data_IF_177382461078
#
_entry.id   IF_177382461078
#
_cell.length_a   1.000
_cell.length_b   1.000
_cell.length_c   1.000
_cell.angle_alpha   90.00
_cell.angle_beta   90.00
_cell.angle_gamma   90.00
#
_symmetry.space_group_name_H-M   'P 1'
#
loop_
_entity.id
_entity.type
_entity.pdbx_description
1 polymer ?
#
# COMPACT_ATOMS: atom_id res chain seq x y z
N UNK A 1 22.10 32.03 7.67
CA UNK A 1 21.79 31.07 7.07
C UNK A 1 21.39 30.47 8.69
N UNK A 2 19.71 29.86 8.42
CA UNK A 2 19.34 29.39 9.85
C UNK A 2 19.58 27.94 9.57
N UNK A 3 19.84 27.19 11.09
CA UNK A 3 20.00 25.77 11.20
C UNK A 3 18.96 25.22 10.59
N UNK A 4 18.65 24.62 9.56
CA UNK A 4 17.56 23.84 8.97
C UNK A 4 16.48 22.91 9.90
N UNK A 5 17.83 22.34 11.55
CA UNK A 5 17.44 21.60 12.15
C UNK A 5 17.36 21.85 13.42
N UNK A 6 15.91 22.07 14.15
CA UNK A 6 16.01 23.07 15.10
C UNK A 6 15.44 21.93 16.31
N UNK A 7 14.92 20.62 16.29
CA UNK A 7 14.59 20.23 17.11
C UNK A 7 14.85 18.55 16.92
N UNK A 8 15.25 17.44 18.05
CA UNK A 8 16.02 16.62 17.70
C UNK A 8 14.95 15.54 16.68
N UNK A 9 13.80 15.86 16.53
CA UNK A 9 13.28 14.79 15.21
C UNK A 9 13.52 15.30 13.79
N UNK A 10 14.04 16.48 13.79
CA UNK A 10 13.69 17.32 12.21
C UNK A 10 14.40 16.06 11.48
N UNK A 11 15.42 15.74 11.62
CA UNK A 11 16.70 14.78 10.62
C UNK A 11 15.31 13.81 10.35
N UNK A 12 14.78 12.51 11.42
CA UNK A 12 14.23 11.93 10.77
C UNK A 12 12.92 12.25 10.23
N UNK A 13 12.46 13.17 10.80
CA UNK A 13 11.25 14.01 9.55
C UNK A 13 11.26 14.24 8.43
N UNK A 14 12.48 14.70 8.49
CA UNK A 14 13.04 15.53 6.65
C UNK A 14 13.23 14.10 6.18
N UNK A 15 14.35 13.33 6.46
CA UNK A 15 14.42 11.64 6.18
C UNK A 15 12.45 11.66 5.73
N UNK A 16 12.31 10.82 6.29
CA UNK A 16 11.18 10.67 6.09
C UNK A 16 9.97 10.74 5.04
N UNK A 17 9.96 12.41 5.18
CA UNK A 17 9.43 13.27 4.13
C UNK A 17 9.67 13.30 2.78
N UNK A 18 11.61 13.40 2.97
CA UNK A 18 12.32 13.25 1.20
C UNK A 18 11.97 11.67 0.71
N UNK A 19 11.76 10.90 1.33
CA UNK A 19 12.11 9.26 1.08
C UNK A 19 10.53 8.79 0.43
N UNK A 20 9.48 9.22 0.98
CA UNK A 20 8.41 9.24 1.07
C UNK A 20 7.96 9.30 -0.42
N UNK A 21 7.93 10.73 -0.95
CA UNK A 21 7.68 10.80 -2.77
C UNK A 21 8.93 10.46 -3.62
N UNK A 22 9.93 9.92 -3.57
CA UNK A 22 11.14 9.54 -3.68
C UNK A 22 10.80 7.49 -4.24
N UNK A 23 10.09 7.06 -3.02
CA UNK A 23 9.98 5.62 -3.34
C UNK A 23 8.18 5.78 -3.65
N UNK A 24 7.82 6.05 -3.22
CA UNK A 24 6.11 6.50 -4.17
C UNK A 24 6.38 6.65 -5.52
N UNK A 25 7.35 7.85 -5.80
CA UNK A 25 7.28 7.85 -7.27
C UNK A 25 8.52 6.37 -7.99
N UNK A 26 9.17 6.20 -7.53
CA UNK A 26 9.75 5.03 -8.54
C UNK A 26 8.56 3.77 -8.05
N UNK A 27 8.03 3.05 -7.52
CA UNK A 27 6.44 2.48 -7.04
C UNK A 27 5.49 3.41 -8.31
N UNK A 28 5.21 4.40 -8.37
CA UNK A 28 4.50 4.70 -9.78
C UNK A 28 5.30 4.36 -10.94
N UNK A 29 5.96 4.68 -11.05
CA UNK A 29 6.93 4.29 -12.69
C UNK A 29 7.49 2.78 -12.64
N UNK A 30 7.71 1.83 -12.09
CA UNK A 30 8.34 0.71 -11.95
C UNK A 30 7.35 -0.39 -11.16
N UNK A 31 6.78 -0.17 -10.16
CA UNK A 31 5.99 -0.59 -9.29
C UNK A 31 4.68 -1.22 -9.89
N UNK A 32 4.34 -0.24 -10.74
CA UNK A 32 2.75 -0.77 -11.13
C UNK A 32 2.73 -1.47 -12.06
N UNK A 33 1.26 -2.88 -12.15
CA UNK A 33 0.87 -3.75 -13.59
C UNK A 33 1.02 -3.44 -14.84
N UNK A 34 0.97 -1.76 -15.08
CA UNK A 34 1.24 -1.63 -16.18
C UNK A 34 2.93 -1.34 -16.79
N UNK A 35 3.69 -1.19 -16.31
CA UNK A 35 5.16 -1.53 -15.88
C UNK A 35 5.40 -3.20 -16.62
N UNK A 36 4.54 -3.99 -16.00
CA UNK A 36 4.88 -5.04 -16.03
C UNK A 36 4.63 -5.79 -18.08
N UNK A 37 3.24 -5.13 -17.76
CA UNK A 37 2.58 -5.40 -19.16
C UNK A 37 3.35 -4.79 -20.64
N UNK A 38 3.93 -3.66 -20.53
CA UNK A 38 4.76 -3.01 -21.27
C UNK A 38 5.81 -3.53 -21.71
N UNK A 39 6.83 -4.04 -20.51
CA UNK A 39 8.02 -3.93 -20.12
C UNK A 39 8.65 -5.52 -19.90
N UNK A 40 7.70 -5.75 -19.49
CA UNK A 40 7.96 -7.51 -19.13
C UNK A 40 7.30 -8.58 -19.58
N UNK A 41 6.20 -8.43 -19.84
CA UNK A 41 5.40 -9.74 -20.19
C UNK A 41 6.15 -10.79 -21.44
N UNK A 42 6.72 -10.09 -22.34
CA UNK A 42 7.43 -10.61 -23.60
C UNK A 42 8.65 -11.80 -22.58
N UNK A 43 9.42 -11.50 -21.67
CA UNK A 43 10.41 -12.34 -20.88
C UNK A 43 9.54 -13.52 -19.72
N UNK A 44 8.43 -13.43 -19.69
CA UNK A 44 7.69 -15.00 -19.10
C UNK A 44 7.03 -15.82 -20.27
N UNK A 45 7.34 -16.77 -19.68
CA UNK A 45 6.41 -18.24 -20.33
C UNK A 45 4.70 -18.23 -20.05
N UNK A 46 4.24 -17.94 -20.70
CA UNK A 46 2.91 -18.70 -20.64
C UNK A 46 3.02 -19.39 -19.75
N UNK A 47 1.69 -19.87 -18.81
CA UNK A 47 1.60 -20.25 -17.51
C UNK A 47 0.36 -20.59 -16.84
N UNK A 48 -0.01 -21.66 -15.94
CA UNK A 48 -1.58 -21.57 -15.72
C UNK A 48 -1.44 -19.89 -14.52
N UNK A 49 -0.72 -20.07 -14.41
CA UNK A 49 -0.76 -18.39 -13.30
C UNK A 49 -0.38 -16.94 -13.92
N UNK A 50 -0.48 -17.17 -15.25
CA UNK A 50 0.76 -16.02 -16.51
C UNK A 50 -0.84 -15.02 -16.15
N UNK A 51 -1.92 -15.01 -15.98
CA UNK A 51 -2.64 -14.22 -15.47
C UNK A 51 -2.86 -12.84 -14.28
N UNK A 52 -2.31 -13.58 -13.06
CA UNK A 52 -1.53 -13.49 -12.06
C UNK A 52 -0.18 -12.79 -12.17
N UNK A 53 0.60 -12.77 -13.14
CA UNK A 53 2.14 -11.94 -12.88
C UNK A 53 2.00 -10.51 -13.23
N UNK A 54 1.21 -9.88 -13.63
CA UNK A 54 1.07 -8.64 -13.88
C UNK A 54 1.42 -7.98 -11.91
N UNK A 55 -0.34 -8.73 -11.73
CA UNK A 55 -0.31 -8.47 -9.82
C UNK A 55 0.65 -9.15 -8.68
N UNK A 56 1.32 -10.18 -9.35
CA UNK A 56 2.49 -10.41 -8.04
C UNK A 56 3.66 -9.51 -7.99
N UNK A 57 4.07 -8.95 -9.70
CA UNK A 57 5.21 -8.44 -9.81
C UNK A 57 4.37 -6.72 -8.79
N UNK A 58 3.69 -6.29 -9.34
CA UNK A 58 2.83 -5.19 -7.96
C UNK A 58 3.06 -5.72 -7.07
N UNK A 59 2.86 -6.66 -6.34
CA UNK A 59 2.86 -7.11 -5.10
C UNK A 59 4.39 -6.74 -4.64
N UNK A 60 5.32 -7.93 -5.54
CA UNK A 60 6.10 -7.81 -5.00
C UNK A 60 7.08 -6.38 -5.19
N UNK A 61 6.77 -5.49 -5.72
CA UNK A 61 6.92 -4.16 -5.87
C UNK A 61 6.70 -3.14 -4.69
N UNK A 62 5.89 -3.15 -4.72
CA UNK A 62 5.40 -2.70 -3.26
C UNK A 62 5.63 -3.26 -1.77
N UNK A 63 6.31 -4.65 -1.93
CA UNK A 63 6.54 -5.41 -0.88
C UNK A 63 8.03 -4.69 -0.56
N UNK A 64 8.69 -4.85 -1.89
CA UNK A 64 10.18 -4.17 -1.64
C UNK A 64 10.18 -2.59 -1.17
N UNK A 65 9.70 -1.66 -1.65
CA UNK A 65 9.06 -0.46 -2.53
C UNK A 65 8.89 0.18 -0.53
N UNK A 66 7.56 -0.50 -0.44
CA UNK A 66 6.47 -0.10 0.39
C UNK A 66 7.33 -0.92 2.11
N UNK A 67 7.28 -2.07 1.86
CA UNK A 67 7.25 -2.82 2.87
C UNK A 67 9.17 -2.28 3.64
N UNK A 68 9.87 -3.36 2.69
CA UNK A 68 11.31 -3.90 2.79
C UNK A 68 12.02 -2.29 3.26
N UNK A 69 12.38 -1.64 2.61
CA UNK A 69 12.94 -0.68 2.46
C UNK A 69 12.85 0.30 3.65
N UNK A 70 11.62 1.12 3.74
CA UNK A 70 11.32 1.88 5.19
C UNK A 70 11.38 0.71 6.22
N UNK A 71 11.57 -0.65 6.58
CA UNK A 71 11.60 -0.89 7.52
C UNK A 71 13.25 -1.14 7.63
N UNK A 72 13.86 -1.67 6.82
CA UNK A 72 15.33 -1.59 7.03
C UNK A 72 15.88 0.41 7.16
N UNK A 73 14.99 1.04 6.92
CA UNK A 73 15.33 2.37 7.17
C UNK A 73 14.68 2.53 8.45
N UNK A 74 14.02 2.04 9.13
CA UNK A 74 14.12 2.62 10.38
C UNK A 74 14.91 1.24 11.38
N UNK A 75 15.24 0.10 11.46
CA UNK A 75 16.26 -0.53 11.78
C UNK A 75 17.67 0.00 11.40
N UNK A 76 18.09 0.53 10.58
CA UNK A 76 19.56 0.34 10.24
C UNK A 76 19.55 2.01 10.00
N UNK A 77 18.70 2.97 9.47
CA UNK A 77 19.12 4.08 9.43
C UNK A 77 18.60 4.94 10.83
N UNK A 78 17.48 4.65 11.09
CA UNK A 78 17.20 5.57 12.65
C UNK A 78 17.17 4.29 14.11
N UNK A 79 17.64 3.41 13.57
CA UNK A 79 18.12 2.21 14.52
C UNK A 79 16.96 2.46 15.68
N UNK A 80 15.56 2.29 15.31
CA UNK A 80 14.37 1.83 16.25
C UNK A 80 14.09 0.75 16.19
N UNK A 81 12.97 0.18 16.50
CA UNK A 81 12.06 -0.67 16.45
C UNK A 81 10.91 -1.05 16.04
N UNK A 82 10.77 -1.96 14.56
CA UNK A 82 9.42 -1.74 13.92
C UNK A 82 7.90 -1.73 14.63
N UNK A 83 8.40 -2.51 16.26
CA UNK A 83 6.75 -2.59 16.52
C UNK A 83 6.70 -0.82 17.04
N UNK A 84 7.46 0.25 16.94
CA UNK A 84 7.26 1.29 17.27
C UNK A 84 6.30 1.68 15.95
N UNK A 85 6.28 1.57 14.78
CA UNK A 85 5.89 1.50 13.68
C UNK A 85 4.94 0.59 13.40
N UNK A 86 3.80 -0.09 14.58
CA UNK A 86 3.07 -0.39 14.30
C UNK A 86 2.99 -1.90 13.95
N UNK A 87 4.27 -2.74 13.27
CA UNK A 87 4.43 -4.05 13.03
C UNK A 87 4.38 -4.87 14.67
N UNK A 88 3.50 -5.10 15.32
CA UNK A 88 2.88 -5.93 16.73
C UNK A 88 1.75 -6.92 15.95
N UNK A 89 1.49 -7.59 17.14
CA UNK A 89 0.47 -7.85 17.18
C UNK A 89 -0.80 -7.39 17.91
N UNK A 90 -1.52 -6.90 16.84
CA UNK A 90 -2.31 -5.52 17.70
C UNK A 90 -3.50 -6.22 18.71
N UNK A 91 -4.61 -5.83 18.93
CA UNK A 91 -5.85 -6.50 19.12
C UNK A 91 -6.50 -6.94 18.41
N UNK A 92 -6.17 -8.37 17.91
CA UNK A 92 -6.70 -8.82 16.76
C UNK A 92 -8.26 -9.17 17.01
N UNK A 93 -8.98 -9.61 18.49
CA UNK A 93 -10.50 -9.76 18.54
C UNK A 93 -11.33 -8.12 18.21
N UNK A 94 -11.08 -7.29 18.37
CA UNK A 94 -11.08 -5.94 17.96
C UNK A 94 -10.86 -5.70 16.41
N UNK A 95 -9.74 -5.98 16.05
CA UNK A 95 -9.86 -6.07 14.63
C UNK A 95 -10.53 -7.09 13.56
N UNK A 96 -11.02 -8.01 14.48
CA UNK A 96 -11.74 -8.98 13.79
C UNK A 96 -13.23 -8.91 13.77
N UNK A 97 -13.62 -8.26 15.03
CA UNK A 97 -15.26 -7.44 14.99
C UNK A 97 -14.94 -6.24 13.98
N UNK A 98 -14.12 -5.58 13.86
CA UNK A 98 -14.04 -4.52 12.71
C UNK A 98 -14.16 -4.67 11.15
N UNK A 99 -13.52 -5.86 11.24
CA UNK A 99 -13.54 -6.60 10.07
C UNK A 99 -15.15 -6.74 9.51
N UNK A 100 -15.95 -7.69 10.59
CA UNK A 100 -17.16 -8.27 10.42
C UNK A 100 -18.09 -7.50 10.71
N UNK A 101 -18.16 -6.10 10.52
CA UNK A 101 -19.26 -4.96 10.76
C UNK A 101 -18.66 -4.31 9.39
N UNK A 102 -17.55 -4.15 9.11
CA UNK A 102 -16.93 -3.50 7.39
C UNK A 102 -17.29 -4.29 6.75
N UNK A 103 -17.07 -5.32 6.79
CA UNK A 103 -17.31 -6.34 5.62
C UNK A 103 -18.50 -6.18 4.49
N UNK A 104 -19.64 -6.26 5.31
CA UNK A 104 -20.98 -6.03 4.54
C UNK A 104 -20.62 -4.73 3.83
N UNK A 105 -20.03 -3.61 4.48
CA UNK A 105 -20.25 -2.32 3.31
C UNK A 105 -19.68 -2.21 2.86
N UNK A 106 -18.02 -3.23 2.83
CA UNK A 106 -17.33 -2.89 1.39
C UNK A 106 -17.97 -3.63 1.02
N UNK A 107 -18.75 -5.23 0.92
CA UNK A 107 -19.43 -5.49 -0.11
C UNK A 107 -20.25 -4.63 -0.75
N UNK A 108 -21.28 -4.34 -0.10
CA UNK A 108 -22.32 -3.42 -1.29
C UNK A 108 -21.47 -2.28 -1.77
N UNK A 109 -20.83 -1.42 -1.35
CA UNK A 109 -20.17 -0.35 -1.81
C UNK A 109 -19.32 -0.68 -2.93
N UNK A 110 -18.54 -2.00 -2.93
CA UNK A 110 -17.64 -2.81 -4.66
C UNK A 110 -18.65 -2.97 -5.00
N UNK A 111 -19.81 -3.64 -5.17
CA UNK A 111 -20.75 -4.70 -5.83
C UNK A 111 -21.58 -3.38 -6.99
N UNK A 112 -21.78 -1.95 -6.17
CA UNK A 112 -22.29 -1.29 -7.66
C UNK A 112 -21.26 -1.10 -8.52
N UNK A 113 -19.88 -0.34 -8.20
CA UNK A 113 -18.53 0.04 -8.91
C UNK A 113 -18.24 -1.38 -10.04
N UNK A 114 -18.32 -2.80 -9.46
CA UNK A 114 -17.44 -3.91 -10.14
C UNK A 114 -18.92 -4.08 -11.47
N UNK A 115 -19.68 -3.73 -11.64
CA UNK A 115 -20.20 -3.36 -13.28
C UNK A 115 -19.90 -2.40 -14.19
N UNK A 116 -18.87 -2.10 -13.84
CA UNK A 116 -18.61 -0.94 -14.51
C UNK A 116 -16.82 -1.17 -15.45
N UNK A 117 -16.80 -0.62 -16.71
CA UNK A 117 -16.26 -1.15 -17.28
C UNK A 117 -14.39 -0.67 -16.99
N UNK A 118 -14.54 0.69 -16.75
CA UNK A 118 -13.62 0.59 -15.60
C UNK A 118 -12.75 -0.05 -14.34
N UNK A 119 -13.68 -0.48 -13.88
CA UNK A 119 -13.62 -1.60 -12.30
C UNK A 119 -13.07 -2.42 -13.03
N UNK A 120 -14.04 -3.27 -14.12
CA UNK A 120 -13.48 -4.51 -14.87
C UNK A 120 -12.09 -4.97 -15.09
N UNK A 121 -11.73 -3.57 -15.90
CA UNK A 121 -10.55 -4.02 -16.33
C UNK A 121 -9.37 -3.38 -15.59
N UNK A 122 -9.60 -2.63 -14.59
CA UNK A 122 -8.87 -2.96 -13.16
C UNK A 122 -8.82 -3.69 -12.46
N UNK A 123 -9.36 -4.78 -12.17
CA UNK A 123 -9.92 -5.85 -11.41
C UNK A 123 -9.92 -6.80 -12.20
N UNK A 124 -9.07 -7.36 -13.40
CA UNK A 124 -9.51 -7.97 -13.98
C UNK A 124 -8.84 -9.66 -13.95
N UNK A 125 -7.94 -9.46 -12.46
CA UNK A 125 -6.80 -10.53 -11.97
C UNK A 125 -7.60 -12.23 -12.18
N UNK A 126 -9.22 -12.06 -11.72
CA UNK A 126 -9.65 -14.03 -11.86
C UNK A 126 -10.86 -13.51 -13.37
N UNK A 127 -10.93 -12.63 -14.01
CA UNK A 127 -11.30 -13.04 -15.33
C UNK A 127 -10.74 -14.07 -16.30
N UNK A 128 -9.18 -13.41 -16.56
CA UNK A 128 -7.93 -14.00 -17.06
C UNK A 128 -7.49 -15.75 -16.79
N UNK A 129 -8.26 -15.84 -15.65
CA UNK A 129 -7.33 -16.99 -14.52
C UNK A 129 -8.50 -17.97 -14.10
N UNK A 130 -8.38 -19.16 -14.36
CA UNK A 130 -9.71 -20.01 -13.93
C UNK A 130 -9.72 -19.85 -12.42
N UNK A 131 -11.07 -19.71 -11.44
CA UNK A 131 -11.35 -19.27 -10.08
C UNK A 131 -10.96 -21.34 -9.70
N UNK A 132 -10.21 -21.49 -8.57
CA UNK A 132 -10.27 -22.52 -8.21
C UNK A 132 -9.52 -22.10 -6.53
N UNK A 133 -9.89 -23.40 -5.75
CA UNK A 133 -9.76 -22.50 -4.29
C UNK A 133 -7.98 -22.30 -4.23
N UNK A 134 -7.31 -23.55 -5.07
CA UNK A 134 -5.65 -23.47 -4.81
C UNK A 134 -5.35 -21.87 -5.44
N UNK A 135 -5.75 -21.65 -6.82
CA UNK A 135 -5.23 -20.27 -7.38
C UNK A 135 -5.87 -18.96 -6.54
N UNK A 136 -7.09 -19.41 -5.86
CA UNK A 136 -7.82 -18.08 -4.60
C UNK A 136 -6.64 -18.13 -3.74
N UNK A 137 -6.44 -18.86 -3.05
CA UNK A 137 -5.33 -18.89 -1.87
C UNK A 137 -4.16 -18.28 -2.25
N UNK A 138 -3.05 -18.89 -3.00
CA UNK A 138 -2.20 -18.30 -3.21
C UNK A 138 -2.31 -16.62 -4.06
N UNK A 139 -3.49 -16.36 -4.36
CA UNK A 139 -3.52 -14.78 -4.80
C UNK A 139 -3.88 -14.16 -3.29
N UNK A 140 -4.89 -14.72 -2.96
CA UNK A 140 -5.36 -14.14 -1.64
C UNK A 140 -3.78 -13.59 -0.41
N UNK A 141 -3.06 -15.01 -0.21
CA UNK A 141 -1.63 -14.70 0.34
C UNK A 141 -0.70 -13.75 -0.01
N UNK A 142 -0.58 -13.69 -1.90
CA UNK A 142 0.72 -12.52 -2.09
C UNK A 142 -0.21 -10.90 -1.58
N UNK A 143 -1.53 -11.26 -2.06
CA UNK A 143 -2.11 -9.78 -1.84
C UNK A 143 -2.03 -8.71 -0.39
N UNK A 144 -2.14 -10.41 0.10
CA UNK A 144 -2.13 -9.91 1.41
C UNK A 144 -0.83 -9.79 2.27
N UNK A 145 0.34 -9.76 1.88
CA UNK A 145 1.45 -9.42 1.81
C UNK A 145 1.89 -8.02 0.86
N UNK A 146 0.96 -7.92 0.05
CA UNK A 146 0.91 -6.61 -0.49
C UNK A 146 0.49 -5.75 0.44
N UNK A 147 -0.82 -5.59 0.37
CA UNK A 147 -1.43 -4.73 1.70
C UNK A 147 -0.76 -5.00 3.05
N UNK A 148 -0.21 -5.43 3.64
CA UNK A 148 0.98 -5.67 5.13
C UNK A 148 1.90 -4.37 4.59
N UNK A 149 2.84 -4.53 3.21
CA UNK A 149 3.54 -3.51 2.98
C UNK A 149 2.98 -2.66 2.83
N UNK A 150 1.45 -2.04 2.29
CA UNK A 150 0.81 -1.06 1.54
C UNK A 150 0.93 -0.23 3.04
N UNK A 151 0.20 -0.67 4.38
CA UNK A 151 -0.28 -0.22 5.68
C UNK A 151 0.76 -0.02 6.30
N UNK A 152 1.85 -0.43 6.08
CA UNK A 152 3.26 -0.50 6.93
C UNK A 152 3.90 0.90 6.04
N UNK A 153 3.75 0.98 5.05
CA UNK A 153 4.20 2.25 4.65
C UNK A 153 3.23 3.60 5.51
N UNK A 154 1.96 3.55 5.13
CA UNK A 154 1.14 4.66 5.32
C UNK A 154 1.09 4.80 6.97
N UNK A 155 0.33 3.72 7.77
CA UNK A 155 -0.22 3.88 8.69
C UNK A 155 1.23 3.78 9.46
N UNK A 156 2.34 2.66 9.41
CA UNK A 156 3.43 2.43 9.78
C UNK A 156 4.32 3.81 10.10
N UNK A 157 5.34 3.37 8.99
CA UNK A 157 6.11 4.35 7.95
C UNK A 157 5.59 6.08 8.52
N UNK A 158 5.12 6.45 7.68
CA UNK A 158 4.38 7.99 7.68
C UNK A 158 3.59 8.34 9.05
N UNK A 159 2.55 7.38 9.19
CA UNK A 159 2.18 8.10 10.34
C UNK A 159 3.04 7.85 12.17
N UNK A 160 3.18 6.81 11.85
CA UNK A 160 3.59 6.50 13.67
C UNK A 160 5.21 7.19 13.39
N UNK A 161 6.39 7.79 12.26
CA UNK A 161 7.17 8.11 12.02
C UNK A 161 7.22 9.59 12.10
N UNK A 162 5.95 10.12 11.53
CA UNK A 162 6.22 11.61 11.76
C UNK A 162 5.41 11.99 12.86
N UNK A 163 4.46 11.34 13.65
CA UNK A 163 3.76 11.50 15.15
C UNK A 163 4.21 12.55 16.33
N UNK A 164 5.52 12.00 16.12
CA UNK A 164 6.43 12.29 17.45
C UNK A 164 6.85 14.01 17.06
N UNK A 165 6.95 14.06 15.75
CA UNK A 165 7.26 15.68 15.24
C UNK A 165 6.13 16.90 14.41
N UNK A 166 5.09 16.53 14.43
CA UNK A 166 3.91 16.79 14.39
C UNK A 166 2.54 16.65 14.39
N UNK A 167 2.46 15.42 15.66
CA UNK A 167 1.33 15.07 16.57
C UNK A 167 0.42 14.41 15.87
N UNK A 168 -0.19 13.42 16.33
CA UNK A 168 -0.85 12.35 15.92
C UNK A 168 -1.96 12.98 14.59
N UNK A 169 -2.79 13.94 14.72
CA UNK A 169 -3.50 14.77 13.72
C UNK A 169 -3.10 15.20 12.49
N UNK A 170 -1.93 15.65 12.80
CA UNK A 170 -1.51 15.95 11.43
C UNK A 170 -0.50 15.16 11.01
N UNK A 171 -0.13 13.97 11.72
CA UNK A 171 0.52 12.81 11.04
C UNK A 171 -0.16 12.16 10.40
N UNK A 172 -1.59 12.19 10.70
CA UNK A 172 -2.90 11.22 9.82
C UNK A 172 -2.84 12.20 8.54
N UNK A 173 -3.39 13.20 8.58
CA UNK A 173 -3.55 14.38 7.45
C UNK A 173 -2.23 13.98 6.75
N UNK A 174 -1.41 14.28 7.07
CA UNK A 174 -0.19 14.29 6.27
C UNK A 174 -0.15 12.66 5.26
N UNK A 175 -0.34 11.46 6.32
CA UNK A 175 0.18 10.40 5.48
C UNK A 175 -1.19 10.18 4.65
N UNK A 176 -2.27 10.77 4.72
CA UNK A 176 -3.98 10.49 3.97
C UNK A 176 -3.27 11.33 2.53
N UNK A 177 -2.83 12.40 2.35
CA UNK A 177 -2.10 13.06 0.99
C UNK A 177 -1.43 11.80 0.29
N UNK A 178 -0.42 11.71 0.81
CA UNK A 178 0.30 10.41 -0.41
C UNK A 178 -0.81 9.07 -0.95
N UNK A 179 -1.28 8.57 0.58
CA UNK A 179 -1.98 7.46 0.38
C UNK A 179 -3.23 7.84 -0.76
N UNK A 180 -3.94 8.74 -0.55
CA UNK A 180 -5.00 9.08 -1.88
C UNK A 180 -4.38 9.50 -3.00
N UNK A 181 -3.16 10.35 -3.01
CA UNK A 181 -2.11 10.53 -4.13
C UNK A 181 -1.90 8.81 -5.34
N UNK A 182 -1.62 7.98 -4.98
CA UNK A 182 -1.21 6.53 -5.23
C UNK A 182 -2.56 5.87 -6.31
N UNK A 183 -3.60 6.50 -5.85
CA UNK A 183 -4.92 6.27 -6.43
C UNK A 183 -5.22 6.94 -7.52
N UNK A 184 -4.03 7.91 -7.59
CA UNK A 184 -4.74 8.60 -8.99
C UNK A 184 -4.15 8.38 -10.14
N UNK A 185 -5.66 8.01 -11.07
CA UNK A 185 -5.13 7.34 -12.37
C UNK A 185 -6.61 6.09 -12.61
N UNK A 186 -7.12 6.41 -11.18
CA UNK A 186 -8.04 5.05 -11.03
C UNK A 186 -9.33 5.82 -10.72
N UNK A 187 -10.46 4.84 -10.60
CA UNK A 187 -11.92 5.46 -10.53
C UNK A 187 -12.12 6.56 -9.81
N UNK A 188 -12.77 7.55 -10.40
CA UNK A 188 -12.72 8.57 -9.43
C UNK A 188 -13.48 8.74 -8.35
N UNK A 189 -14.46 7.31 -8.14
CA UNK A 189 -15.47 7.24 -6.56
C UNK A 189 -14.26 6.57 -5.78
N UNK A 190 -13.08 5.41 -6.14
CA UNK A 190 -12.43 5.26 -5.80
C UNK A 190 -10.88 5.91 -4.98
N UNK A 191 -10.59 6.87 -5.97
CA UNK A 191 -9.80 7.72 -5.06
C UNK A 191 -10.17 8.67 -4.24
N UNK A 192 -11.39 9.12 -4.52
CA UNK A 192 -12.36 9.93 -3.06
C UNK A 192 -12.70 8.88 -2.05
N UNK A 193 -13.07 7.54 -2.29
CA UNK A 193 -13.07 6.90 -1.26
C UNK A 193 -11.09 6.57 -0.34
N UNK A 194 -10.42 6.68 -0.97
CA UNK A 194 -9.46 6.57 -0.30
C UNK A 194 -8.87 7.86 1.22
N UNK A 195 -9.48 8.46 0.35
CA UNK A 195 -9.18 10.23 1.61
C UNK A 195 -10.23 9.64 2.95
N UNK A 196 -11.32 9.29 2.64
CA UNK A 196 -12.22 8.69 4.15
C UNK A 196 -11.28 7.66 4.80
N UNK A 197 -11.11 6.28 3.82
CA UNK A 197 -10.42 5.02 4.13
C UNK A 197 -8.95 5.72 4.78
N UNK A 198 -8.72 6.45 4.83
CA UNK A 198 -7.28 7.04 5.14
C UNK A 198 -7.04 7.70 6.21
N UNK A 199 -8.65 8.30 6.85
CA UNK A 199 -8.72 8.85 7.97
C UNK A 199 -8.74 7.58 9.26
#
# INVERSE_FOLDING_TARGET
MTRIFDRPNDRKTTIILLVTPFLLTLYSYFGLSQFYDVRLVNYFTASLLSGFYRDYYNFLAAFFLLGLIPGLLIKLGFREKLKTYGLRAGDYKSGLKAVAFSLPVVLVASWLPSRQLDFEQEYSAFMDNPLSFKTFTIYAAAFFIYYLAFEFFFRGFLLYGLKPAVGSLNSLLIQTIPCCLVHVGKPLNEVLAAIVASL
#
